data_IF_775988413447
#
_entry.id   IF_775988413447
#
_cell.length_a   1.000
_cell.length_b   1.000
_cell.length_c   1.000
_cell.angle_alpha   90.00
_cell.angle_beta   90.00
_cell.angle_gamma   90.00
#
_symmetry.space_group_name_H-M   'P 1'
#
loop_
_entity.id
_entity.type
_entity.pdbx_description
1 polymer ?
#
# COMPACT_ATOMS: atom_id res chain seq x y z
N UNK A 1 17.44 -0.53 9.91
CA UNK A 1 16.54 -0.77 8.82
C UNK A 1 16.95 -1.81 8.04
N UNK A 2 16.29 -2.38 6.58
CA UNK A 2 16.85 -3.26 6.31
C UNK A 2 16.10 -2.11 4.79
N UNK A 3 16.76 -2.00 3.70
CA UNK A 3 16.21 -1.44 2.36
C UNK A 3 16.15 -2.39 1.27
N UNK A 4 15.25 -2.25 0.41
CA UNK A 4 14.83 -3.32 -0.48
C UNK A 4 14.61 -2.74 -1.44
N UNK A 5 15.35 -3.32 -2.50
CA UNK A 5 15.30 -2.96 -4.15
C UNK A 5 15.41 -3.58 -4.94
N UNK A 6 13.77 -3.11 -6.08
CA UNK A 6 13.17 -4.08 -6.76
C UNK A 6 13.82 -4.40 -8.03
N UNK A 7 14.23 -5.40 -7.99
CA UNK A 7 15.02 -5.93 -9.83
C UNK A 7 14.29 -5.09 -10.60
N UNK A 8 15.16 -4.80 -11.68
CA UNK A 8 14.46 -3.68 -12.49
C UNK A 8 13.43 -4.43 -13.40
N UNK A 9 12.84 -5.12 -13.23
CA UNK A 9 12.16 -6.29 -14.21
C UNK A 9 10.61 -5.96 -13.68
N UNK A 10 10.74 -5.68 -12.63
CA UNK A 10 9.59 -5.81 -11.73
C UNK A 10 9.02 -4.44 -11.77
N UNK A 11 7.93 -4.04 -12.33
CA UNK A 11 7.11 -2.76 -11.77
C UNK A 11 5.97 -3.00 -10.91
N UNK A 12 6.66 -2.87 -9.63
CA UNK A 12 5.49 -2.85 -8.49
C UNK A 12 5.05 -0.79 -8.59
N UNK A 13 4.08 -0.50 -8.73
CA UNK A 13 3.63 1.42 -8.82
C UNK A 13 3.79 1.51 -7.59
N UNK A 14 4.62 2.79 -7.24
CA UNK A 14 4.48 3.66 -6.04
C UNK A 14 3.46 3.59 -5.01
N UNK A 15 2.28 3.67 -5.23
CA UNK A 15 0.87 3.19 -4.76
C UNK A 15 0.45 1.67 -4.61
N UNK A 16 1.27 0.85 -4.95
CA UNK A 16 1.13 -0.74 -5.07
C UNK A 16 2.07 -1.36 -3.72
N UNK A 17 2.30 -1.44 -2.88
CA UNK A 17 2.71 -2.36 -1.85
C UNK A 17 2.16 -3.77 -1.98
N UNK A 18 3.15 -4.31 -1.89
CA UNK A 18 2.30 -5.92 -1.68
C UNK A 18 1.69 -5.97 -0.81
N UNK A 19 1.44 -5.15 0.27
CA UNK A 19 0.74 -5.47 1.61
C UNK A 19 -0.04 -4.22 1.80
N UNK A 20 -1.96 -4.55 2.03
CA UNK A 20 -2.60 -3.72 1.34
C UNK A 20 -2.50 -2.46 2.62
N UNK A 21 -3.89 -1.04 1.96
CA UNK A 21 -4.53 -0.20 3.09
C UNK A 21 -5.22 -0.38 4.39
N UNK A 22 -4.44 -0.47 5.27
CA UNK A 22 -4.88 -0.31 6.53
C UNK A 22 -3.78 -1.34 7.74
N UNK A 23 -2.58 -1.82 6.92
CA UNK A 23 -1.47 -2.33 7.85
C UNK A 23 -0.56 -1.01 8.18
N UNK A 24 -0.16 -0.25 8.91
CA UNK A 24 1.20 0.66 9.20
C UNK A 24 2.54 0.14 8.68
N UNK A 25 2.40 -1.26 9.26
CA UNK A 25 3.68 -1.88 9.28
C UNK A 25 4.22 -2.28 7.84
N UNK A 26 3.12 -2.57 6.40
CA UNK A 26 3.27 -2.57 5.42
C UNK A 26 4.30 -1.58 4.77
N UNK A 27 5.79 -2.54 4.35
CA UNK A 27 6.44 -1.73 3.66
C UNK A 27 5.87 -0.71 2.26
N UNK A 28 6.50 0.16 2.31
CA UNK A 28 5.68 1.45 1.03
C UNK A 28 6.73 1.78 0.12
N UNK A 29 6.74 0.91 -1.27
CA UNK A 29 7.71 1.34 -2.53
C UNK A 29 7.30 2.74 -3.25
N UNK A 30 8.36 3.36 -2.73
CA UNK A 30 9.11 5.09 -3.03
C UNK A 30 10.35 4.58 -4.25
N UNK A 31 9.50 5.02 -5.64
CA UNK A 31 10.92 4.81 -6.86
C UNK A 31 11.57 3.55 -6.38
N UNK A 32 10.98 2.15 -6.73
CA UNK A 32 11.25 1.01 -6.64
C UNK A 32 12.03 0.76 -5.10
N UNK A 33 12.49 1.35 -4.35
CA UNK A 33 12.66 1.31 -2.87
C UNK A 33 12.19 1.27 -1.77
N UNK A 34 11.61 0.22 -0.86
CA UNK A 34 11.06 0.03 0.44
C UNK A 34 11.98 -0.22 1.91
N UNK A 35 11.34 0.10 2.99
CA UNK A 35 12.58 -0.11 4.06
C UNK A 35 11.29 -1.34 5.29
N UNK A 36 12.12 -2.06 5.72
CA UNK A 36 11.39 -2.52 7.00
C UNK A 36 12.33 -3.12 7.95
N UNK A 37 12.09 -3.58 8.97
CA UNK A 37 12.88 -4.92 9.69
C UNK A 37 11.78 -6.20 10.11
N UNK A 38 10.53 -6.05 9.16
CA UNK A 38 9.70 -6.96 9.85
C UNK A 38 10.65 -8.44 8.80
N UNK A 39 11.33 -9.31 9.71
CA UNK A 39 11.57 -10.68 9.14
C UNK A 39 10.80 -11.45 8.14
N UNK A 40 9.56 -11.41 7.79
CA UNK A 40 8.65 -11.67 7.21
C UNK A 40 8.14 -11.64 6.07
N UNK A 41 8.41 -10.05 5.66
CA UNK A 41 9.01 -9.34 4.88
C UNK A 41 9.99 -9.71 3.87
N UNK A 42 11.54 -9.29 4.89
CA UNK A 42 12.46 -9.89 4.22
C UNK A 42 12.11 -10.83 3.51
N UNK A 43 12.44 -12.34 4.37
CA UNK A 43 12.38 -13.76 4.07
C UNK A 43 11.45 -13.83 2.46
N UNK A 44 10.44 -12.89 2.42
CA UNK A 44 9.30 -12.93 0.97
C UNK A 44 10.05 -12.16 0.23
N UNK A 45 11.00 -11.39 0.48
CA UNK A 45 11.22 -10.17 -0.55
C UNK A 45 12.74 -10.99 -0.99
N UNK A 46 13.56 -11.52 -0.08
CA UNK A 46 14.83 -12.58 -0.52
C UNK A 46 14.34 -13.53 -1.28
N UNK A 47 13.41 -14.50 -1.03
CA UNK A 47 12.71 -15.29 -2.10
C UNK A 47 12.39 -15.19 -3.15
N UNK A 48 11.87 -13.47 -3.61
CA UNK A 48 11.11 -13.19 -4.92
C UNK A 48 12.62 -12.37 -5.77
N UNK A 49 13.91 -12.51 -4.73
CA UNK A 49 15.03 -11.96 -5.94
C UNK A 49 15.28 -10.37 -5.52
N UNK A 50 14.80 -9.81 -4.60
CA UNK A 50 14.53 -8.26 -4.38
C UNK A 50 16.06 -8.50 -3.62
N UNK A 51 17.08 -7.11 -3.89
CA UNK A 51 18.20 -7.06 -3.37
C UNK A 51 17.78 -6.42 -1.53
N UNK A 52 18.34 -6.78 -0.69
CA UNK A 52 18.07 -6.39 0.42
C UNK A 52 19.48 -6.32 1.10
N UNK A 53 19.76 -4.70 1.62
CA UNK A 53 21.12 -4.75 2.07
C UNK A 53 20.88 -3.60 3.89
N UNK A 54 21.90 -3.21 4.28
CA UNK A 54 21.35 -2.32 5.86
C UNK A 54 21.24 -0.84 4.71
N UNK A 55 20.14 -0.58 5.53
CA UNK A 55 20.07 1.03 4.65
C UNK A 55 18.56 1.77 5.73
N UNK A 56 19.00 2.82 5.82
CA UNK A 56 17.97 3.61 6.20
C UNK A 56 17.47 4.45 4.97
N UNK A 57 15.81 5.42 5.72
CA UNK A 57 15.04 5.75 4.70
C UNK A 57 15.32 7.46 5.06
N UNK A 58 15.61 7.98 3.78
CA UNK A 58 15.54 9.17 3.68
C UNK A 58 14.63 10.12 4.13
N UNK A 59 14.84 11.58 4.02
CA UNK A 59 13.75 12.36 4.50
C UNK A 59 12.75 12.29 2.76
N UNK A 60 13.24 12.22 1.77
CA UNK A 60 12.52 12.07 0.10
C UNK A 60 11.61 11.10 0.12
N UNK A 61 12.37 9.65 1.01
CA UNK A 61 11.32 8.50 0.94
C UNK A 61 10.44 8.97 2.17
N UNK A 62 10.75 9.43 3.25
CA UNK A 62 9.75 9.42 4.71
C UNK A 62 8.47 10.60 4.00
N UNK A 63 8.83 11.56 3.31
CA UNK A 63 7.60 12.97 2.71
C UNK A 63 6.46 11.67 1.89
N UNK A 64 7.40 11.15 0.96
CA UNK A 64 6.88 10.24 -0.37
C UNK A 64 5.74 9.17 0.54
N UNK A 65 6.19 8.34 1.61
CA UNK A 65 5.71 7.38 2.32
C UNK A 65 4.51 8.31 3.34
N UNK A 66 4.44 9.43 3.96
CA UNK A 66 3.38 10.36 4.44
C UNK A 66 2.47 10.49 3.46
N UNK A 67 2.82 11.61 2.15
CA UNK A 67 1.78 11.50 1.32
C UNK A 67 1.09 10.09 0.82
N UNK A 68 1.52 9.37 0.65
CA UNK A 68 1.02 7.72 0.05
C UNK A 68 -0.27 7.38 1.29
N UNK A 69 0.36 7.37 2.32
CA UNK A 69 -0.46 6.81 3.75
C UNK A 69 -1.60 7.90 3.79
N UNK A 70 -1.20 9.17 3.48
CA UNK A 70 -2.62 10.32 3.55
C UNK A 70 -3.58 10.08 2.47
N UNK A 71 -3.07 9.92 0.84
CA UNK A 71 -3.85 9.34 -0.23
C UNK A 71 -4.32 7.99 0.21
N UNK A 72 -4.21 6.97 0.91
CA UNK A 72 -4.55 5.86 1.46
C UNK A 72 -5.73 6.12 2.14
N UNK A 73 -5.98 6.82 3.22
CA UNK A 73 -6.47 7.09 4.51
C UNK A 73 -7.63 7.63 3.92
N UNK A 74 -7.69 8.91 2.73
CA UNK A 74 -8.90 9.32 2.01
C UNK A 74 -9.40 8.63 0.99
N UNK A 75 -8.75 7.47 0.44
CA UNK A 75 -9.22 6.49 -0.49
C UNK A 75 -10.42 5.46 0.16
N UNK A 76 -9.75 5.05 1.14
CA UNK A 76 -10.54 4.42 2.58
C UNK A 76 -11.60 5.26 3.07
N UNK A 77 -11.21 6.25 3.45
CA UNK A 77 -12.66 6.92 3.63
C UNK A 77 -13.85 7.28 2.63
N UNK A 78 -13.33 6.95 0.82
CA UNK A 78 -14.52 7.64 -0.08
C UNK A 78 -14.99 5.69 -0.53
N UNK A 79 -14.69 4.73 0.48
CA UNK A 79 -15.43 3.51 0.49
C UNK A 79 -17.25 3.91 1.19
N UNK A 80 -17.14 5.20 1.55
CA UNK A 80 -18.38 5.44 2.25
C UNK A 80 -19.33 5.51 1.52
N UNK A 81 -19.78 4.71 -0.33
CA UNK A 81 -20.84 4.66 -1.04
C UNK A 81 -21.05 3.43 -1.76
N UNK A 82 -20.70 2.86 -1.32
CA UNK A 82 -21.29 1.12 -1.51
C UNK A 82 -22.27 0.67 -0.67
N UNK A 83 -22.93 1.39 -0.06
CA UNK A 83 -24.00 1.06 0.37
C UNK A 83 -25.51 1.83 -0.06
N UNK A 84 -25.49 2.38 -1.12
CA UNK A 84 -26.59 3.22 -2.13
C UNK A 84 -26.88 2.62 -2.90
N UNK A 85 -26.90 1.28 -3.52
CA UNK A 85 -27.70 0.08 -4.22
C UNK A 85 -27.90 -0.79 -3.59
N UNK A 86 -28.88 -0.33 -2.44
CA UNK A 86 -29.81 -0.92 -2.17
C UNK A 86 -31.15 -0.44 -1.98
N UNK A 87 -31.19 0.92 -3.55
CA UNK A 87 -32.74 1.02 -3.41
C UNK A 87 -34.11 -0.26 -3.06
N UNK A 88 -34.72 -0.06 -1.88
CA UNK A 88 -35.67 -1.24 -2.33
C UNK A 88 -36.96 -0.13 -3.50
N UNK A 89 -36.97 -0.88 -4.56
CA UNK A 89 -37.96 -0.53 -5.41
C UNK A 89 -39.09 0.15 -5.08
N UNK A 90 -39.86 1.60 -5.18
CA UNK A 90 -40.60 2.17 -4.71
C UNK A 90 -41.98 1.09 -5.36
N UNK A 91 -42.15 0.96 -4.57
CA UNK A 91 -43.51 -0.25 -4.61
C UNK A 91 -44.63 0.24 -3.92
N UNK A 92 -45.43 1.68 -4.66
CA UNK A 92 -46.61 2.22 -4.28
C UNK A 92 -47.30 1.03 -4.62
N UNK A 93 -47.91 0.45 -3.60
CA UNK A 93 -49.45 -0.18 -3.69
C UNK A 93 -50.89 0.94 -2.90
N UNK A 94 -50.88 1.61 -3.91
CA UNK A 94 -52.05 2.06 -3.93
C UNK A 94 -53.29 1.03 -4.09
N UNK A 95 -54.45 0.53 -3.14
CA UNK A 95 -55.68 0.33 -3.56
C UNK A 95 -56.22 -0.11 -2.68
#
# INVERSE_FOLDING_TARGET
MKKITQPGSIQLVAADGPFQLGDPDSPWFVAGVAYTDNPAFLAYFARKGFTIEDGEPDTAYLDAVASLQQQAARDAGHTGTLRDAADPVRTNYAL
#
